data_IF_281615883566
#
_entry.id   IF_281615883566
#
_cell.length_a   1.000
_cell.length_b   1.000
_cell.length_c   1.000
_cell.angle_alpha   90.00
_cell.angle_beta   90.00
_cell.angle_gamma   90.00
#
_symmetry.space_group_name_H-M   'P 1'
#
loop_
_entity.id
_entity.type
_entity.pdbx_description
1 polymer ?
#
# COMPACT_ATOMS: atom_id res chain seq x y z
N UNK A 1 0.25 -4.00 49.87
CA UNK A 1 0.21 -5.00 49.28
C UNK A 1 1.34 -4.74 48.09
N UNK A 2 2.21 -5.45 47.43
CA UNK A 2 3.21 -5.29 46.80
C UNK A 2 2.54 -5.50 45.35
N UNK A 3 2.35 -4.05 44.54
CA UNK A 3 1.97 -4.24 42.85
C UNK A 3 3.36 -5.22 42.18
N UNK A 4 2.29 -6.29 41.91
CA UNK A 4 2.60 -7.32 40.96
C UNK A 4 3.33 -6.59 39.84
N UNK A 5 4.91 -6.22 39.98
CA UNK A 5 5.65 -6.14 38.73
C UNK A 5 5.51 -6.78 37.70
N UNK A 6 4.45 -6.45 36.50
CA UNK A 6 4.26 -6.64 35.37
C UNK A 6 5.37 -7.01 34.75
N UNK A 7 6.08 -8.16 34.81
CA UNK A 7 7.04 -8.83 33.90
C UNK A 7 6.96 -8.30 32.40
N UNK A 8 7.91 -7.46 31.76
CA UNK A 8 7.97 -6.42 31.12
C UNK A 8 7.69 -7.43 29.72
N UNK A 9 7.00 -7.37 28.75
CA UNK A 9 6.23 -8.03 27.60
C UNK A 9 6.96 -9.09 26.65
N UNK A 10 6.79 -9.96 26.29
CA UNK A 10 7.21 -10.35 24.95
C UNK A 10 6.06 -10.13 23.96
N UNK A 11 6.74 -9.55 23.28
CA UNK A 11 6.02 -9.14 21.74
C UNK A 11 6.82 -9.80 20.14
N UNK A 12 5.88 -10.68 19.98
CA UNK A 12 6.56 -11.61 18.54
C UNK A 12 5.78 -10.78 17.49
N UNK A 13 6.66 -10.43 16.44
CA UNK A 13 6.23 -9.41 14.83
C UNK A 13 6.90 -10.41 13.63
N UNK A 14 6.17 -10.55 12.74
CA UNK A 14 6.36 -11.55 11.74
C UNK A 14 6.22 -10.44 10.74
N UNK A 15 7.07 -10.06 9.63
CA UNK A 15 7.09 -9.11 8.62
C UNK A 15 7.84 -9.98 7.51
N UNK A 16 6.94 -10.33 6.17
CA UNK A 16 6.95 -10.88 5.59
C UNK A 16 8.21 -10.00 4.15
N UNK A 17 7.82 -8.91 4.04
CA UNK A 17 8.95 -7.90 2.89
C UNK A 17 9.02 -6.45 3.65
N UNK A 18 9.94 -5.93 2.78
CA UNK A 18 10.50 -4.36 3.40
C UNK A 18 9.29 -3.47 3.63
N UNK A 19 8.08 -3.22 3.16
CA UNK A 19 6.88 -2.89 3.78
C UNK A 19 6.36 -2.89 4.73
N UNK A 20 6.61 -4.40 5.02
CA UNK A 20 6.06 -4.82 6.40
C UNK A 20 7.09 -4.69 7.19
N UNK A 21 8.46 -4.65 7.04
CA UNK A 21 9.58 -4.21 7.63
C UNK A 21 9.40 -3.12 8.32
N UNK A 22 9.03 -1.72 7.73
CA UNK A 22 9.26 -0.73 7.90
C UNK A 22 7.83 -0.22 8.84
N UNK A 23 6.54 -0.82 8.81
CA UNK A 23 5.44 -1.44 9.20
C UNK A 23 5.93 -1.69 10.57
N UNK A 24 6.67 -2.44 10.87
CA UNK A 24 6.91 -3.25 11.81
C UNK A 24 8.06 -2.29 12.67
N UNK A 25 8.82 -1.57 12.10
CA UNK A 25 9.98 -0.60 12.86
C UNK A 25 8.92 0.50 13.64
N UNK A 26 8.03 1.07 12.81
CA UNK A 26 7.32 2.23 13.32
C UNK A 26 6.65 1.46 14.25
N UNK A 27 5.98 0.05 14.87
CA UNK A 27 4.84 -0.17 15.01
C UNK A 27 6.14 -0.81 16.57
N UNK A 28 7.01 -1.17 16.18
CA UNK A 28 8.27 -1.39 17.79
C UNK A 28 8.11 -0.24 18.05
N UNK A 29 8.51 1.04 17.56
CA UNK A 29 8.91 2.09 18.18
C UNK A 29 7.29 2.71 18.46
N UNK A 30 6.54 2.48 18.82
CA UNK A 30 5.11 3.03 19.22
C UNK A 30 5.23 2.22 20.44
N UNK A 31 5.14 1.06 20.29
CA UNK A 31 4.96 -0.29 21.51
C UNK A 31 6.21 0.28 22.57
N UNK A 32 7.34 0.47 22.04
CA UNK A 32 8.49 0.85 23.10
C UNK A 32 7.51 2.34 24.13
N UNK A 33 7.57 2.88 23.16
CA UNK A 33 7.03 4.06 24.10
C UNK A 33 6.23 3.87 24.91
N UNK A 34 5.06 2.97 25.00
CA UNK A 34 4.33 2.28 26.73
C UNK A 34 4.97 1.42 26.77
N UNK A 35 5.38 0.65 26.17
CA UNK A 35 6.21 -0.91 27.29
C UNK A 35 8.34 -0.77 26.79
N UNK A 36 8.77 0.49 27.58
CA UNK A 36 10.09 0.83 27.57
C UNK A 36 11.00 -0.58 28.03
N UNK A 37 10.89 -1.75 28.51
CA UNK A 37 11.20 -2.57 28.91
C UNK A 37 10.54 -3.80 27.79
N UNK A 38 9.56 -3.88 27.12
CA UNK A 38 9.17 -4.77 26.40
C UNK A 38 10.27 -5.61 25.41
N UNK A 39 10.71 -6.42 25.03
CA UNK A 39 11.32 -7.02 24.36
C UNK A 39 10.66 -7.99 23.22
N UNK A 40 11.51 -7.76 21.66
CA UNK A 40 10.81 -7.53 20.43
C UNK A 40 11.18 -8.57 19.81
N UNK A 41 10.42 -9.36 19.04
CA UNK A 41 11.49 -10.63 18.05
C UNK A 41 10.75 -11.44 17.50
N UNK A 42 11.24 -12.34 16.53
CA UNK A 42 10.65 -12.72 15.33
C UNK A 42 11.13 -12.56 13.59
N UNK A 43 10.44 -12.29 13.09
CA UNK A 43 10.47 -12.01 11.95
C UNK A 43 11.05 -10.58 11.24
N UNK A 44 12.18 -10.06 11.28
CA UNK A 44 11.78 -8.84 10.65
C UNK A 44 13.20 -8.09 10.04
N UNK A 45 12.91 -6.96 8.96
CA UNK A 45 14.27 -6.68 8.57
C UNK A 45 15.09 -5.66 9.35
N UNK A 46 15.96 -5.10 8.55
CA UNK A 46 17.08 -4.20 9.09
C UNK A 46 16.28 -3.03 9.69
N UNK A 47 15.05 -2.34 9.51
CA UNK A 47 14.92 -0.96 10.09
C UNK A 47 13.97 -1.78 11.09
N UNK A 48 13.29 -3.01 11.55
CA UNK A 48 13.02 -3.05 12.49
C UNK A 48 14.33 -3.34 13.62
N UNK A 49 15.09 -4.42 12.99
CA UNK A 49 16.74 -4.11 13.67
C UNK A 49 17.38 -3.14 14.31
N UNK A 50 17.06 -2.24 14.23
CA UNK A 50 17.87 -0.48 13.95
C UNK A 50 16.72 -0.57 15.56
N UNK A 51 15.46 -0.73 15.63
CA UNK A 51 14.59 -0.11 16.59
C UNK A 51 14.66 -1.23 17.84
N UNK A 52 15.74 -2.14 17.65
CA UNK A 52 15.75 -3.04 19.05
C UNK A 52 15.21 -4.53 19.16
N UNK A 53 14.68 -4.40 17.47
CA UNK A 53 13.98 -6.01 17.38
C UNK A 53 14.84 -7.38 17.00
N UNK A 54 14.71 -8.10 18.11
CA UNK A 54 15.78 -9.56 17.99
C UNK A 54 14.81 -10.13 16.58
N UNK A 55 15.85 -10.41 15.76
CA UNK A 55 15.23 -11.66 13.98
C UNK A 55 16.05 -12.30 14.52
N UNK A 56 14.84 -13.36 14.48
CA UNK A 56 15.62 -14.81 14.63
C UNK A 56 15.82 -15.50 13.22
N UNK A 57 15.53 -14.99 12.10
CA UNK A 57 15.28 -15.72 10.74
C UNK A 57 15.19 -14.33 9.68
N UNK A 58 16.09 -14.52 8.72
CA UNK A 58 16.14 -13.30 7.77
C UNK A 58 14.49 -13.22 6.96
N UNK A 59 14.42 -11.98 7.09
CA UNK A 59 13.08 -11.28 6.31
C UNK A 59 13.32 -12.36 4.52
N UNK A 60 14.23 -12.26 4.18
CA UNK A 60 14.04 -12.36 2.74
C UNK A 60 14.12 -14.09 2.50
N UNK A 61 14.44 -14.44 3.48
CA UNK A 61 13.38 -16.37 3.64
C UNK A 61 12.00 -16.29 3.10
N UNK A 62 11.02 -14.65 3.55
CA UNK A 62 9.67 -15.02 3.24
C UNK A 62 9.32 -14.43 2.23
N UNK A 63 10.49 -13.51 1.55
CA UNK A 63 10.65 -12.48 0.28
C UNK A 63 10.34 -13.41 -0.70
N UNK A 64 9.64 -14.22 -1.37
CA UNK A 64 9.42 -15.02 -2.59
C UNK A 64 8.85 -14.19 -3.57
N UNK A 65 8.82 -13.87 -4.86
CA UNK A 65 8.22 -12.78 -5.42
C UNK A 65 7.96 -13.90 -7.14
N UNK A 66 6.43 -14.13 -6.88
CA UNK A 66 5.99 -14.77 -7.94
C UNK A 66 5.61 -16.27 -8.17
N UNK A 67 4.49 -16.60 -8.97
CA UNK A 67 3.69 -18.12 -8.50
C UNK A 67 4.38 -18.74 -8.24
N UNK A 68 5.54 -18.91 -10.25
CA UNK A 68 6.10 -20.16 -10.12
C UNK A 68 7.78 -20.41 -8.86
N UNK A 69 8.02 -19.43 -8.31
CA UNK A 69 8.82 -18.97 -7.45
C UNK A 69 8.49 -19.53 -6.04
N UNK A 70 7.29 -19.34 -5.52
CA UNK A 70 6.13 -19.51 -4.87
C UNK A 70 6.16 -21.22 -4.36
N UNK A 71 5.89 -21.98 -5.56
CA UNK A 71 5.48 -23.52 -5.76
C UNK A 71 7.19 -24.15 -5.58
N UNK A 72 8.25 -23.48 -6.23
CA UNK A 72 9.42 -23.52 -5.84
C UNK A 72 10.22 -24.05 -5.10
N UNK A 73 9.50 -22.98 -3.53
CA UNK A 73 9.82 -22.92 -2.27
C UNK A 73 8.86 -22.99 -1.33
N UNK A 74 8.00 -23.61 -1.45
CA UNK A 74 7.12 -23.67 -0.90
C UNK A 74 7.44 -25.30 0.33
N UNK A 75 8.31 -26.56 0.21
CA UNK A 75 8.44 -27.12 0.73
C UNK A 75 9.33 -26.27 2.46
N UNK A 76 10.20 -25.43 1.33
CA UNK A 76 11.30 -24.56 2.48
C UNK A 76 10.38 -23.61 3.73
N UNK A 77 9.88 -22.50 3.10
CA UNK A 77 8.63 -22.00 3.72
C UNK A 77 7.59 -22.71 4.52
N UNK A 78 7.43 -23.90 4.17
CA UNK A 78 6.79 -24.56 4.98
C UNK A 78 7.54 -25.11 6.58
N UNK A 79 8.34 -25.77 6.25
CA UNK A 79 9.87 -25.89 7.47
C UNK A 79 9.84 -24.79 7.79
N UNK A 80 10.61 -23.49 7.17
CA UNK A 80 10.31 -22.10 8.33
C UNK A 80 9.05 -22.13 9.00
N UNK A 81 7.86 -21.97 8.84
CA UNK A 81 6.96 -22.11 9.19
C UNK A 81 6.41 -22.90 10.64
N UNK A 82 6.64 -24.35 10.23
CA UNK A 82 7.09 -24.94 11.34
C UNK A 82 7.68 -24.68 12.58
N UNK A 83 9.32 -24.39 12.61
CA UNK A 83 10.11 -24.17 13.03
C UNK A 83 9.47 -22.70 13.84
N UNK A 84 9.08 -21.93 13.22
CA UNK A 84 9.16 -20.58 13.79
C UNK A 84 7.75 -20.63 14.73
N UNK A 85 6.97 -21.55 14.36
CA UNK A 85 5.56 -21.70 15.13
C UNK A 85 6.14 -22.61 16.46
N UNK A 86 6.89 -23.69 16.68
CA UNK A 86 7.33 -23.85 17.13
C UNK A 86 8.34 -23.47 18.81
N UNK A 87 9.26 -22.54 17.98
CA UNK A 87 9.70 -21.38 19.22
C UNK A 87 9.02 -20.40 19.60
N UNK A 88 7.65 -19.85 19.25
CA UNK A 88 6.86 -19.05 19.75
C UNK A 88 6.28 -19.69 20.51
N UNK A 89 5.83 -21.21 20.70
CA UNK A 89 5.30 -22.08 21.49
C UNK A 89 6.04 -22.05 22.15
N UNK A 90 7.55 -22.26 22.28
CA UNK A 90 8.40 -22.79 23.87
C UNK A 90 8.59 -20.94 24.52
N UNK A 91 9.06 -20.51 23.73
CA UNK A 91 9.01 -18.71 24.00
C UNK A 91 7.96 -18.30 24.76
N UNK A 92 6.35 -18.69 24.64
CA UNK A 92 5.37 -17.97 25.04
C UNK A 92 5.33 -16.77 24.70
N UNK A 93 5.02 -15.57 23.68
CA UNK A 93 5.06 -14.31 23.91
C UNK A 93 3.64 -14.10 23.92
N UNK A 94 3.40 -12.66 24.88
CA UNK A 94 2.84 -12.20 25.12
C UNK A 94 1.14 -12.06 24.04
N UNK A 95 2.01 -11.37 23.06
CA UNK A 95 0.71 -11.62 21.75
C UNK A 95 1.58 -11.83 20.51
N UNK A 96 1.43 -11.86 19.45
CA UNK A 96 1.56 -11.96 18.39
C UNK A 96 1.19 -11.73 17.12
N UNK A 97 2.19 -10.53 16.49
CA UNK A 97 1.72 -9.64 15.87
C UNK A 97 2.24 -10.07 14.35
N UNK A 98 1.50 -10.73 13.16
CA UNK A 98 1.73 -10.98 11.60
C UNK A 98 1.43 -9.56 11.17
N UNK A 99 2.33 -9.31 10.05
CA UNK A 99 2.33 -7.70 9.46
C UNK A 99 2.20 -8.40 7.88
N UNK A 100 1.26 -8.06 7.29
CA UNK A 100 0.79 -8.68 6.00
C UNK A 100 1.51 -9.88 5.60
N UNK A 101 1.60 -10.27 4.50
CA UNK A 101 1.92 -11.62 4.02
C UNK A 101 0.71 -12.82 4.63
N UNK A 102 -0.32 -12.34 4.53
CA UNK A 102 -1.43 -13.32 4.66
C UNK A 102 -1.06 -14.66 4.49
N UNK A 103 -0.53 -15.25 3.11
CA UNK A 103 -0.86 -16.76 2.83
C UNK A 103 0.30 -17.42 3.51
N UNK A 104 1.68 -16.29 4.54
CA UNK A 104 2.41 -17.11 5.40
C UNK A 104 1.46 -16.85 6.95
N UNK A 105 1.08 -15.73 7.39
CA UNK A 105 1.06 -15.00 8.79
C UNK A 105 -0.53 -15.63 9.13
N UNK A 106 -1.46 -15.55 7.83
CA UNK A 106 -2.60 -16.09 8.67
C UNK A 106 -2.33 -17.72 9.41
N UNK A 107 -1.39 -18.69 8.49
CA UNK A 107 -1.24 -20.09 8.62
C UNK A 107 -0.49 -20.30 10.05
N UNK A 108 0.58 -19.10 10.82
CA UNK A 108 1.25 -18.53 11.98
C UNK A 108 -0.11 -19.14 13.01
N UNK A 109 -0.85 -17.93 12.96
CA UNK A 109 -1.85 -16.83 13.68
C UNK A 109 -2.67 -18.24 14.37
N UNK A 110 -3.30 -18.51 13.00
CA UNK A 110 -4.32 -19.98 13.33
C UNK A 110 -3.37 -21.04 14.41
N UNK A 111 -2.36 -21.38 14.42
CA UNK A 111 -1.76 -22.46 15.60
C UNK A 111 -1.60 -21.61 16.56
N UNK A 112 -1.45 -20.31 16.31
CA UNK A 112 -0.84 -19.75 17.76
C UNK A 112 -2.03 -19.52 18.88
N UNK A 113 -2.73 -19.36 17.89
CA UNK A 113 -4.67 -19.22 18.68
C UNK A 113 -4.79 -19.74 19.50
N UNK A 114 -5.03 -21.13 18.47
CA UNK A 114 -5.41 -22.85 18.77
C UNK A 114 -5.01 -23.10 20.01
N UNK A 115 -3.74 -22.30 20.78
CA UNK A 115 -2.77 -22.90 21.39
C UNK A 115 -2.79 -21.71 22.28
N UNK A 116 -3.72 -21.01 22.39
CA UNK A 116 -3.89 -20.13 23.61
C UNK A 116 -3.11 -18.76 23.91
N UNK A 117 -2.25 -18.48 22.60
CA UNK A 117 -1.46 -17.32 22.61
C UNK A 117 -2.69 -15.96 22.16
N UNK A 118 -2.25 -15.01 22.47
CA UNK A 118 -3.00 -13.71 21.69
C UNK A 118 -2.24 -13.01 19.95
N UNK A 119 -3.57 -13.13 19.29
CA UNK A 119 -2.81 -12.92 17.61
C UNK A 119 -3.22 -11.89 17.10
N UNK A 120 -2.56 -10.83 16.32
CA UNK A 120 -2.70 -9.86 15.84
C UNK A 120 -2.36 -10.16 14.22
N UNK A 121 -3.54 -9.55 13.45
CA UNK A 121 -3.20 -9.44 11.96
C UNK A 121 -3.30 -7.91 11.60
N UNK A 122 -1.85 -7.44 11.42
CA UNK A 122 -1.86 -5.99 11.07
C UNK A 122 -1.57 -6.19 9.51
N UNK A 123 -2.31 -5.30 8.65
CA UNK A 123 -2.73 -4.90 7.71
C UNK A 123 -3.70 -5.74 7.02
N UNK A 124 -5.24 -5.22 7.02
CA UNK A 124 -6.38 -6.22 6.34
C UNK A 124 -6.00 -6.94 4.94
N UNK A 125 -5.52 -8.07 4.40
CA UNK A 125 -6.20 -8.22 3.26
C UNK A 125 -7.18 -7.88 2.68
N UNK A 126 -7.15 -7.29 1.31
CA UNK A 126 -8.00 -6.48 0.65
C UNK A 126 -9.17 -7.57 0.27
N UNK A 127 -10.27 -7.59 1.72
CA UNK A 127 -11.26 -8.48 1.93
C UNK A 127 -12.50 -7.83 1.05
N UNK A 128 -12.46 -6.13 0.48
CA UNK A 128 -13.45 -5.39 0.25
C UNK A 128 -13.60 -5.42 -1.74
N UNK A 129 -12.30 -6.32 -2.11
CA UNK A 129 -12.10 -5.88 -3.39
C UNK A 129 -12.54 -7.26 -4.13
N UNK A 130 -12.10 -8.62 -3.54
CA UNK A 130 -12.07 -9.97 -4.07
C UNK A 130 -12.89 -10.71 -3.28
N UNK A 131 -13.27 -10.68 -2.11
CA UNK A 131 -14.00 -12.27 -1.21
C UNK A 131 -14.60 -11.69 0.19
N UNK A 132 -15.28 -11.50 0.37
CA UNK A 132 -16.21 -11.25 2.05
C UNK A 132 -15.82 -12.50 2.81
N UNK A 133 -15.90 -13.41 2.50
CA UNK A 133 -15.38 -14.88 2.81
C UNK A 133 -14.75 -14.72 3.43
N UNK A 134 -13.35 -13.90 2.88
CA UNK A 134 -12.05 -14.41 3.53
C UNK A 134 -12.00 -13.74 4.76
N UNK A 135 -12.98 -12.78 5.47
CA UNK A 135 -12.70 -12.15 6.52
C UNK A 135 -12.84 -13.29 7.65
N UNK A 136 -14.09 -14.52 7.78
CA UNK A 136 -14.12 -15.77 8.30
C UNK A 136 -13.00 -16.32 8.36
N UNK A 137 -12.40 -16.68 7.49
CA UNK A 137 -11.03 -17.14 7.82
C UNK A 137 -10.04 -16.46 8.57
N UNK A 138 -10.03 -14.95 8.16
CA UNK A 138 -8.92 -14.15 8.66
C UNK A 138 -9.53 -14.22 10.43
N UNK A 139 -10.71 -14.31 11.12
CA UNK A 139 -10.89 -14.41 12.39
C UNK A 139 -10.92 -15.37 13.14
N UNK A 140 -10.36 -16.37 12.29
CA UNK A 140 -10.02 -18.08 12.50
C UNK A 140 -9.18 -17.87 12.90
N UNK A 141 -8.34 -16.95 11.95
CA UNK A 141 -6.60 -16.83 12.45
C UNK A 141 -5.86 -15.73 13.45
N UNK A 142 -6.64 -14.89 13.29
CA UNK A 142 -6.82 -13.79 14.45
C UNK A 142 -7.61 -13.32 15.53
N UNK A 143 -7.47 -13.05 16.75
CA UNK A 143 -8.29 -12.67 17.62
C UNK A 143 -8.51 -10.93 17.47
N UNK A 144 -7.88 -10.35 16.88
CA UNK A 144 -7.51 -9.09 16.43
C UNK A 144 -7.38 -8.92 14.94
N UNK A 145 -7.87 -7.59 14.26
CA UNK A 145 -7.05 -7.26 12.86
C UNK A 145 -7.17 -5.57 12.67
N UNK A 146 -5.95 -5.58 12.26
CA UNK A 146 -5.44 -3.96 12.78
C UNK A 146 -5.61 -3.22 11.18
N UNK A 147 -6.76 -2.85 10.74
CA UNK A 147 -7.20 -2.34 9.52
C UNK A 147 -6.47 -0.75 8.68
N UNK A 148 -6.07 -0.74 8.05
CA UNK A 148 -5.71 0.51 7.40
C UNK A 148 -6.06 0.85 6.44
N UNK A 149 -7.58 1.21 5.72
CA UNK A 149 -8.61 1.53 5.78
C UNK A 149 -10.15 1.45 6.59
N UNK A 150 -10.42 2.91 6.36
CA UNK A 150 -11.84 2.90 7.33
C UNK A 150 -12.99 2.40 6.98
N UNK A 151 -13.19 1.70 5.93
CA UNK A 151 -14.00 0.54 4.78
C UNK A 151 -14.05 -0.72 5.88
N UNK A 152 -12.43 -1.35 6.40
CA UNK A 152 -12.54 -2.59 6.46
C UNK A 152 -13.42 -3.05 7.90
N UNK A 153 -13.11 -2.39 8.98
CA UNK A 153 -13.79 -2.76 10.13
C UNK A 153 -15.52 -3.12 10.16
N UNK A 154 -16.34 -2.59 9.25
CA UNK A 154 -17.50 -2.82 8.78
C UNK A 154 -17.45 -4.34 8.06
N UNK A 155 -17.00 -4.95 7.57
CA UNK A 155 -16.70 -5.72 7.12
C UNK A 155 -16.45 -6.91 7.89
N UNK A 156 -15.95 -7.34 8.78
CA UNK A 156 -15.27 -8.01 9.95
C UNK A 156 -16.20 -7.84 11.01
N UNK A 157 -16.76 -6.70 11.37
CA UNK A 157 -18.20 -7.14 12.16
C UNK A 157 -19.33 -7.73 11.62
N UNK A 158 -19.84 -8.08 10.53
CA UNK A 158 -20.82 -8.91 9.97
C UNK A 158 -20.45 -10.29 10.23
N UNK A 159 -18.75 -10.47 10.39
CA UNK A 159 -18.52 -11.72 11.06
C UNK A 159 -18.76 -11.85 12.49
N UNK A 160 -18.36 -11.33 13.49
CA UNK A 160 -18.08 -10.94 14.76
C UNK A 160 -16.82 -11.19 14.93
N UNK A 161 -16.09 -10.46 14.09
CA UNK A 161 -14.51 -10.08 14.05
C UNK A 161 -14.05 -8.94 14.97
N UNK A 162 -12.95 -8.76 15.77
CA UNK A 162 -12.74 -8.11 16.33
C UNK A 162 -11.41 -7.05 15.30
N UNK A 163 -11.85 -6.05 14.55
CA UNK A 163 -11.14 -5.30 13.68
C UNK A 163 -11.03 -3.91 13.70
N UNK A 164 -9.71 -3.39 13.42
CA UNK A 164 -10.08 -1.87 14.22
C UNK A 164 -9.47 -0.93 13.17
N UNK A 165 -9.38 -0.06 12.64
CA UNK A 165 -9.33 1.00 12.09
C UNK A 165 -7.81 1.86 12.57
N UNK A 166 -6.72 1.68 11.99
CA UNK A 166 -5.47 2.30 12.94
C UNK A 166 -4.99 3.72 12.06
N UNK A 167 -5.35 3.65 11.11
CA UNK A 167 -5.07 4.51 10.38
C UNK A 167 -4.50 4.19 9.26
N UNK A 168 -3.96 4.86 7.92
CA UNK A 168 -3.21 4.36 6.97
C UNK A 168 -1.45 4.80 7.24
N UNK A 169 -0.08 4.45 7.15
CA UNK A 169 0.70 5.04 7.45
C UNK A 169 1.54 6.17 6.26
N UNK A 170 0.81 5.71 5.08
CA UNK A 170 1.00 6.72 4.04
C UNK A 170 0.37 8.03 4.45
N UNK A 171 -0.75 8.06 4.58
CA UNK A 171 -1.60 9.12 5.58
C UNK A 171 -0.48 10.23 6.15
N UNK A 172 0.40 9.70 7.39
CA UNK A 172 1.07 10.23 8.29
C UNK A 172 1.92 10.83 7.55
N UNK A 173 2.46 10.36 6.38
CA UNK A 173 3.84 10.58 5.90
C UNK A 173 3.57 11.81 5.04
N UNK A 174 2.64 11.73 4.30
CA UNK A 174 2.03 13.26 3.05
C UNK A 174 1.74 14.18 3.88
N UNK A 175 2.27 15.66 3.84
CA UNK A 175 1.78 16.27 3.90
C UNK A 175 0.24 16.97 3.94
N UNK A 176 -0.45 16.98 4.72
CA UNK A 176 -1.94 17.74 4.87
C UNK A 176 -2.16 19.14 3.61
N UNK A 177 -1.22 19.91 3.34
CA UNK A 177 -0.67 20.97 2.05
C UNK A 177 0.26 20.10 1.80
N UNK A 178 -0.46 20.43 -0.02
CA UNK A 178 0.84 19.80 -1.07
C UNK A 178 1.93 21.01 -1.38
N UNK A 179 2.82 21.22 -1.11
CA UNK A 179 4.21 22.09 -1.38
C UNK A 179 4.69 21.57 -2.93
N UNK A 180 3.38 22.05 -3.79
CA UNK A 180 3.78 22.54 -4.86
C UNK A 180 4.99 23.05 -5.93
N UNK A 181 4.61 24.31 -4.76
CA UNK A 181 6.04 25.15 -5.36
C UNK A 181 7.41 24.66 -5.32
N UNK A 182 7.62 24.01 -3.89
CA UNK A 182 8.71 23.31 -3.34
C UNK A 182 9.24 22.32 -4.35
N UNK A 183 8.21 21.48 -4.43
CA UNK A 183 8.90 20.01 -5.42
C UNK A 183 9.36 20.90 -6.92
N UNK A 184 8.52 21.78 -7.47
CA UNK A 184 9.52 22.58 -8.42
C UNK A 184 10.50 23.18 -8.91
N UNK A 185 11.09 23.44 -7.57
CA UNK A 185 12.25 24.21 -6.97
C UNK A 185 13.15 23.23 -7.66
N UNK A 186 12.55 22.15 -6.44
CA UNK A 186 13.67 20.83 -6.33
C UNK A 186 13.65 20.03 -7.70
N UNK A 187 13.19 19.79 -8.46
CA UNK A 187 12.94 19.75 -10.11
C UNK A 187 13.42 20.12 -11.11
N UNK A 188 13.95 21.99 -10.77
CA UNK A 188 14.12 22.88 -11.62
C UNK A 188 13.07 22.63 -12.79
N UNK A 189 11.59 22.78 -12.43
CA UNK A 189 10.79 23.16 -13.75
C UNK A 189 9.98 24.50 -12.89
N UNK A 190 9.69 25.04 -13.82
CA UNK A 190 9.34 26.94 -13.86
C UNK A 190 7.93 26.84 -13.41
N UNK A 191 7.60 27.59 -12.55
CA UNK A 191 6.49 27.57 -11.80
C UNK A 191 5.05 27.85 -12.55
N UNK A 192 5.22 28.51 -13.68
CA UNK A 192 4.03 29.13 -14.58
C UNK A 192 3.80 28.10 -15.72
N UNK A 193 4.74 27.07 -15.90
CA UNK A 193 3.90 25.77 -17.32
C UNK A 193 3.15 24.97 -16.65
N UNK A 194 2.53 24.22 -17.13
CA UNK A 194 1.49 23.22 -16.87
C UNK A 194 2.77 21.71 -17.21
N UNK A 195 2.98 21.05 -16.21
CA UNK A 195 3.05 19.54 -15.91
C UNK A 195 2.09 18.68 -15.78
N UNK A 196 2.62 17.55 -16.51
CA UNK A 196 2.20 16.35 -16.36
C UNK A 196 3.23 15.33 -15.95
N UNK A 197 2.93 14.66 -14.43
CA UNK A 197 3.97 12.94 -14.19
C UNK A 197 3.64 12.21 -15.45
N UNK A 198 4.25 10.83 -15.51
CA UNK A 198 4.13 9.55 -16.34
C UNK A 198 4.21 8.31 -15.03
N UNK A 199 3.28 7.79 -14.43
CA UNK A 199 3.90 6.66 -14.19
C UNK A 199 4.19 5.64 -14.60
N UNK A 200 4.23 4.94 -15.44
CA UNK A 200 3.57 3.40 -16.32
C UNK A 200 3.73 2.66 -15.73
N UNK A 201 4.41 2.16 -14.72
CA UNK A 201 4.79 1.30 -13.83
C UNK A 201 6.20 1.22 -12.98
N UNK A 202 6.13 0.34 -11.94
CA UNK A 202 7.50 0.02 -11.14
C UNK A 202 8.51 -0.84 -11.80
N UNK A 203 7.84 -1.90 -12.31
CA UNK A 203 8.69 -3.53 -12.68
C UNK A 203 8.34 -3.02 -13.81
N UNK A 204 9.49 -3.63 -14.47
CA UNK A 204 10.08 -3.97 -15.87
C UNK A 204 8.93 -4.75 -16.91
N UNK A 205 8.48 -5.47 -16.16
CA UNK A 205 7.10 -6.30 -16.82
C UNK A 205 6.04 -5.16 -16.81
N UNK A 206 5.78 -3.97 -16.22
CA UNK A 206 4.56 -3.10 -15.97
C UNK A 206 5.36 -2.78 -17.71
N UNK A 207 6.24 -1.82 -17.27
CA UNK A 207 7.06 -1.40 -18.45
C UNK A 207 7.15 -1.85 -19.72
N UNK A 208 7.40 -2.99 -19.66
CA UNK A 208 7.00 -3.18 -20.86
C UNK A 208 5.59 -3.52 -21.89
N UNK A 209 4.63 -3.47 -20.50
CA UNK A 209 3.11 -3.72 -21.60
C UNK A 209 2.39 -2.17 -21.39
N UNK A 210 2.95 -1.50 -20.90
CA UNK A 210 2.10 0.08 -20.69
C UNK A 210 3.02 1.33 -21.15
N UNK A 211 4.40 1.08 -21.14
CA UNK A 211 5.01 1.80 -21.24
C UNK A 211 5.29 2.72 -22.87
N UNK A 212 5.21 1.65 -23.67
CA UNK A 212 4.36 2.54 -25.20
C UNK A 212 3.24 3.32 -24.97
N UNK A 213 2.45 2.81 -24.54
CA UNK A 213 1.27 2.99 -24.42
C UNK A 213 1.00 5.08 -23.94
N UNK A 214 1.79 5.02 -22.88
CA UNK A 214 1.81 5.99 -21.92
C UNK A 214 2.70 6.90 -22.66
N UNK A 215 3.66 6.10 -22.87
CA UNK A 215 4.72 7.33 -23.67
C UNK A 215 4.12 7.77 -24.93
N UNK A 216 3.44 7.32 -25.73
CA UNK A 216 2.54 7.84 -26.76
C UNK A 216 1.16 8.13 -26.56
N UNK A 217 0.65 8.52 -25.46
CA UNK A 217 -0.22 9.48 -25.00
C UNK A 217 0.09 10.66 -24.47
N UNK A 218 1.62 10.58 -23.44
CA UNK A 218 1.87 11.78 -23.07
C UNK A 218 2.62 12.83 -24.30
N UNK A 219 3.01 12.27 -25.43
CA UNK A 219 3.09 12.41 -26.76
C UNK A 219 2.30 13.35 -27.70
N UNK A 220 1.21 12.96 -27.69
CA UNK A 220 -0.20 13.39 -28.22
C UNK A 220 -0.58 14.71 -27.29
N UNK A 221 -0.67 14.27 -25.77
CA UNK A 221 -1.36 15.53 -25.29
C UNK A 221 0.16 16.83 -24.75
N UNK A 222 0.97 16.66 -25.25
CA UNK A 222 2.38 17.85 -25.32
C UNK A 222 2.10 18.51 -26.74
N UNK A 223 1.51 17.43 -27.72
CA UNK A 223 1.20 17.94 -29.36
C UNK A 223 0.09 18.77 -29.17
N UNK A 224 -0.77 18.72 -28.21
CA UNK A 224 -2.33 19.18 -28.16
C UNK A 224 -2.36 20.51 -27.33
N UNK A 225 -1.02 20.35 -26.20
CA UNK A 225 -0.75 21.32 -25.15
C UNK A 225 1.08 22.16 -25.19
N UNK A 226 0.88 22.82 -25.98
CA UNK A 226 2.56 23.52 -26.11
C UNK A 226 2.95 24.08 -24.70
N UNK A 227 4.38 24.12 -24.68
CA UNK A 227 4.94 24.61 -23.48
C UNK A 227 4.83 23.30 -22.12
N UNK A 228 4.09 22.28 -22.27
CA UNK A 228 3.50 20.98 -21.19
C UNK A 228 5.00 20.60 -21.13
N UNK A 229 5.20 20.41 -19.64
CA UNK A 229 6.69 19.40 -19.19
C UNK A 229 6.47 18.21 -18.79
N UNK A 230 6.95 17.23 -19.27
CA UNK A 230 6.78 15.84 -18.93
C UNK A 230 7.51 15.56 -18.21
N UNK A 231 7.22 14.82 -16.77
CA UNK A 231 8.29 14.51 -15.93
C UNK A 231 7.50 13.24 -15.62
N UNK A 232 9.17 11.92 -15.65
CA UNK A 232 8.57 10.59 -16.14
C UNK A 232 10.14 10.26 -14.40
N UNK A 233 9.27 10.01 -13.24
CA UNK A 233 10.52 9.36 -12.72
C UNK A 233 10.75 7.73 -12.40
N UNK A 234 11.59 7.34 -12.33
CA UNK A 234 12.22 5.93 -13.00
C UNK A 234 12.16 5.63 -11.27
N UNK A 235 11.60 4.54 -11.08
CA UNK A 235 11.55 3.23 -9.82
C UNK A 235 12.59 3.01 -9.29
N UNK A 236 13.53 2.39 -10.01
CA UNK A 236 14.79 1.80 -10.10
C UNK A 236 16.27 2.08 -11.32
N UNK A 237 16.98 1.50 -11.32
CA UNK A 237 18.11 1.97 -12.31
C UNK A 237 17.38 0.47 -13.85
N UNK A 238 17.07 -0.57 -13.45
CA UNK A 238 16.25 -1.02 -14.66
C UNK A 238 15.01 -0.62 -15.47
N UNK A 239 14.15 0.22 -14.35
CA UNK A 239 13.07 0.52 -15.27
C UNK A 239 13.95 2.07 -15.50
N UNK A 240 14.79 2.85 -15.43
CA UNK A 240 15.36 3.94 -15.90
C UNK A 240 15.94 3.63 -17.45
N UNK A 241 17.18 2.71 -17.48
CA UNK A 241 17.53 1.94 -18.51
C UNK A 241 16.41 1.23 -19.87
N UNK A 242 15.33 1.06 -19.37
CA UNK A 242 13.63 1.09 -20.24
C UNK A 242 13.50 2.17 -20.70
N UNK A 243 13.41 3.25 -19.92
CA UNK A 243 12.49 4.57 -20.36
C UNK A 243 13.45 5.55 -20.55
N UNK A 244 14.63 5.10 -20.70
CA UNK A 244 15.22 5.74 -21.70
C UNK A 244 15.36 5.25 -23.33
N UNK A 245 15.58 3.87 -23.39
CA UNK A 245 15.61 3.66 -24.43
C UNK A 245 13.84 3.74 -25.40
N UNK A 246 12.28 3.28 -24.42
CA UNK A 246 11.41 4.61 -25.57
C UNK A 246 11.22 5.99 -25.10
N UNK A 247 11.92 6.53 -24.72
CA UNK A 247 12.18 8.95 -24.61
C UNK A 247 12.99 8.62 -25.70
N UNK A 248 14.00 7.96 -25.46
CA UNK A 248 15.45 8.29 -26.84
C UNK A 248 14.32 8.14 -28.56
N UNK A 249 13.53 7.28 -28.82
CA UNK A 249 12.47 7.27 -29.68
C UNK A 249 11.64 8.84 -29.71
N UNK A 250 11.52 9.64 -28.79
CA UNK A 250 10.32 10.52 -28.89
C UNK A 250 10.53 11.94 -29.86
N UNK A 251 12.22 11.70 -30.86
CA UNK A 251 11.95 12.95 -31.86
C UNK A 251 11.92 14.28 -31.42
N UNK A 252 11.48 14.75 -30.61
CA UNK A 252 11.58 16.22 -30.66
C UNK A 252 12.39 16.56 -28.98
N UNK A 253 13.28 17.30 -29.14
CA UNK A 253 14.13 17.77 -28.17
C UNK A 253 13.45 18.60 -27.19
N UNK A 254 12.59 19.78 -27.68
CA UNK A 254 12.06 20.79 -26.65
C UNK A 254 10.89 20.30 -26.29
N UNK A 255 10.52 19.11 -26.28
CA UNK A 255 9.08 18.53 -25.74
C UNK A 255 9.51 16.91 -24.82
N UNK A 256 10.80 17.01 -25.06
CA UNK A 256 11.21 15.80 -24.66
C UNK A 256 11.18 15.52 -23.00
N UNK A 257 10.76 14.44 -22.36
CA UNK A 257 10.45 14.18 -21.20
C UNK A 257 11.44 14.48 -20.01
N UNK A 258 11.45 14.92 -19.09
CA UNK A 258 12.41 14.71 -17.65
C UNK A 258 12.50 13.55 -16.90
N UNK A 259 13.31 12.41 -17.21
CA UNK A 259 13.86 11.47 -16.72
C UNK A 259 14.33 12.09 -15.64
N UNK A 260 13.67 10.91 -14.61
CA UNK A 260 14.21 11.42 -12.68
C UNK A 260 14.82 9.68 -12.42
N UNK A 261 15.79 9.95 -11.73
CA UNK A 261 16.04 8.61 -10.73
C UNK A 261 15.33 8.78 -9.85
N UNK A 262 14.58 8.37 -9.40
CA UNK A 262 13.58 8.07 -8.27
C UNK A 262 12.53 9.26 -8.54
N UNK A 263 12.20 9.78 -7.47
CA UNK A 263 11.81 11.32 -7.17
C UNK A 263 10.65 11.38 -7.29
N UNK A 264 9.52 10.21 -7.68
CA UNK A 264 8.43 9.94 -7.45
C UNK A 264 7.70 11.00 -6.78
N UNK A 265 7.83 11.03 -5.78
CA UNK A 265 6.83 12.19 -4.70
C UNK A 265 7.26 13.57 -5.22
N UNK A 266 8.22 13.73 -5.66
CA UNK A 266 8.36 15.09 -5.95
C UNK A 266 7.97 15.38 -7.48
N UNK A 267 7.91 14.36 -8.49
CA UNK A 267 7.14 14.79 -9.76
C UNK A 267 5.74 14.29 -9.25
N UNK A 268 5.04 13.59 -8.69
CA UNK A 268 3.71 13.85 -8.50
C UNK A 268 3.47 15.60 -8.07
N UNK A 269 4.14 15.48 -6.95
CA UNK A 269 4.11 17.16 -6.20
C UNK A 269 4.01 18.39 -7.43
N UNK A 270 5.17 18.34 -8.21
CA UNK A 270 5.23 19.33 -8.91
C UNK A 270 4.32 19.40 -9.90
N UNK A 271 3.24 18.18 -10.58
CA UNK A 271 2.86 18.22 -11.21
C UNK A 271 1.24 18.71 -11.09
N UNK A 272 0.33 19.14 -12.07
CA UNK A 272 -0.88 19.30 -12.44
C UNK A 272 -1.81 18.50 -12.60
N UNK A 273 -1.25 17.17 -12.90
CA UNK A 273 -2.02 15.90 -13.49
C UNK A 273 -0.85 14.78 -13.57
N UNK A 274 -1.32 13.76 -13.37
CA UNK A 274 -0.61 12.28 -13.30
C UNK A 274 -1.15 11.64 -14.06
N UNK A 275 -0.46 11.33 -14.85
CA UNK A 275 -0.91 9.87 -15.79
C UNK A 275 -0.18 8.51 -15.12
N UNK A 276 -1.13 7.73 -14.74
CA UNK A 276 -0.21 6.68 -13.79
C UNK A 276 -1.04 4.94 -14.04
N UNK A 277 -0.62 3.97 -13.88
CA UNK A 277 -0.62 2.62 -13.89
C UNK A 277 -1.09 2.52 -12.31
N UNK A 278 -2.30 1.47 -12.40
CA UNK A 278 -2.91 1.15 -11.21
C UNK A 278 -1.97 0.84 -10.30
N UNK A 279 -2.11 0.32 -8.65
CA UNK A 279 -1.29 0.36 -8.26
C UNK A 279 -1.54 1.44 -6.68
N UNK A 280 -0.31 0.85 -5.83
CA UNK A 280 -0.10 2.05 -4.69
C UNK A 280 -0.03 3.44 -4.83
N UNK A 281 0.73 3.60 -6.26
CA UNK A 281 0.38 5.33 -6.72
C UNK A 281 -0.26 5.79 -7.18
N UNK A 282 -1.53 5.09 -6.96
CA UNK A 282 -2.75 6.15 -7.26
C UNK A 282 -3.32 6.68 -5.59
N UNK A 283 -2.74 6.01 -4.53
CA UNK A 283 -2.62 6.54 -3.06
C UNK A 283 -2.09 7.42 -2.83
N UNK A 284 -0.83 7.26 -3.45
CA UNK A 284 0.48 8.55 -3.01
C UNK A 284 -0.17 9.53 -4.07
N UNK A 285 -0.80 9.41 -5.34
CA UNK A 285 -1.17 10.84 -6.36
C UNK A 285 -2.09 11.48 -5.53
N UNK A 286 -2.88 10.58 -5.14
CA UNK A 286 -4.14 11.23 -4.31
C UNK A 286 -3.55 11.95 -2.65
N UNK A 287 -2.89 11.49 -2.04
CA UNK A 287 -2.25 12.20 -0.79
C UNK A 287 -1.04 13.35 -1.35
N UNK A 288 -0.50 13.04 -2.40
CA UNK A 288 0.01 14.34 -3.13
C UNK A 288 -1.06 15.57 -3.40
N UNK A 289 -2.31 15.35 -3.62
CA UNK A 289 -3.32 16.18 -4.14
C UNK A 289 -3.26 16.30 -5.72
N UNK A 290 -3.30 15.37 -6.58
CA UNK A 290 -2.94 15.10 -7.99
C UNK A 290 -4.04 14.51 -8.60
N UNK A 291 -4.43 15.39 -9.40
CA UNK A 291 -5.81 15.04 -9.98
C UNK A 291 -5.09 13.71 -10.99
N UNK A 292 -5.59 12.33 -11.88
CA UNK A 292 -4.83 11.59 -11.89
C UNK A 292 -5.98 10.89 -13.04
N UNK A 293 -4.58 10.45 -13.96
CA UNK A 293 -5.69 9.54 -14.82
C UNK A 293 -4.96 8.17 -14.60
N UNK A 294 -5.72 6.97 -14.50
CA UNK A 294 -5.10 5.61 -14.09
C UNK A 294 -5.55 5.18 -15.54
N UNK A 295 -4.66 4.19 -15.89
CA UNK A 295 -4.71 3.04 -17.11
C UNK A 295 -4.00 1.74 -16.94
N UNK A 296 -4.40 0.85 -17.03
CA UNK A 296 -3.60 -0.87 -16.55
C UNK A 296 -3.76 -1.48 -17.61
N UNK A 297 -3.36 -2.84 -18.01
CA UNK A 297 -3.19 -4.25 -18.57
C UNK A 297 -2.52 -4.98 -17.74
N UNK A 298 -3.33 -6.33 -17.76
CA UNK A 298 -2.89 -7.22 -17.25
C UNK A 298 -2.07 -8.30 -18.38
N UNK A 299 -1.78 -9.47 -18.72
CA UNK A 299 -1.56 -10.21 -19.59
C UNK A 299 -2.79 -10.41 -20.13
N UNK A 300 -3.19 -10.59 -21.32
CA UNK A 300 -4.20 -11.71 -21.84
C UNK A 300 -4.57 -12.57 -21.69
N UNK A 301 -3.97 -13.17 -20.81
CA UNK A 301 -4.08 -14.80 -20.38
C UNK A 301 -4.30 -14.56 -19.01
N UNK A 302 -3.40 -14.01 -18.24
CA UNK A 302 -4.01 -13.43 -17.10
C UNK A 302 -5.78 -12.96 -16.88
N UNK A 303 -5.86 -11.88 -17.92
CA UNK A 303 -7.31 -11.27 -18.13
C UNK A 303 -8.51 -12.26 -18.09
N UNK A 304 -7.76 -13.24 -19.53
CA UNK A 304 -8.52 -14.67 -19.58
C UNK A 304 -9.39 -15.53 -18.01
N UNK A 305 -8.15 -15.74 -17.90
CA UNK A 305 -8.52 -16.60 -16.55
C UNK A 305 -9.39 -15.77 -15.54
N UNK A 306 -8.36 -14.20 -14.65
CA UNK A 306 -9.71 -14.02 -13.98
C UNK A 306 -10.83 -13.43 -14.28
N UNK A 307 -11.32 -13.48 -15.52
CA UNK A 307 -12.70 -13.20 -16.02
C UNK A 307 -12.87 -14.56 -16.15
N UNK A 308 -12.71 -16.09 -16.70
CA UNK A 308 -13.41 -17.09 -16.85
C UNK A 308 -13.58 -17.67 -14.98
N UNK A 309 -12.59 -17.25 -13.87
CA UNK A 309 -12.89 -17.30 -12.64
C UNK A 309 -13.70 -16.82 -11.47
N UNK A 310 -14.60 -15.62 -12.65
CA UNK A 310 -15.36 -14.86 -11.85
C UNK A 310 -15.00 -13.41 -10.94
N UNK A 311 -13.22 -13.64 -10.84
CA UNK A 311 -12.43 -12.91 -9.84
C UNK A 311 -13.05 -11.08 -10.11
N UNK A 312 -13.06 -10.89 -10.99
CA UNK A 312 -13.51 -9.71 -11.48
C UNK A 312 -14.75 -8.97 -11.00
N UNK A 313 -14.92 -8.78 -9.88
CA UNK A 313 -16.28 -8.46 -9.29
C UNK A 313 -16.47 -6.85 -8.91
N UNK A 314 -15.55 -6.40 -9.15
CA UNK A 314 -15.95 -4.77 -8.96
C UNK A 314 -15.21 -4.44 -10.34
N UNK A 315 -15.77 -3.03 -10.48
CA UNK A 315 -15.94 -2.01 -11.66
C UNK A 315 -15.01 -1.24 -11.32
N UNK A 316 -14.14 -0.78 -10.20
CA UNK A 316 -13.74 0.21 -9.96
C UNK A 316 -12.14 -0.22 -9.22
N UNK A 317 -10.94 0.11 -9.62
CA UNK A 317 -9.90 -0.64 -9.38
C UNK A 317 -9.17 0.19 -8.56
N UNK A 318 -8.94 1.91 -8.63
CA UNK A 318 -8.05 2.40 -8.12
C UNK A 318 -8.16 2.83 -6.60
N UNK A 319 -7.65 2.87 -6.18
CA UNK A 319 -7.81 3.75 -4.31
C UNK A 319 -8.60 4.32 -4.53
N UNK A 320 -8.29 5.62 -4.87
CA UNK A 320 -8.98 6.46 -4.74
C UNK A 320 -10.18 6.91 -5.30
N UNK A 321 -10.87 6.23 -5.93
CA UNK A 321 -12.58 5.79 -6.32
C UNK A 321 -13.17 5.01 -5.37
N UNK A 322 -11.99 3.35 -4.79
CA UNK A 322 -12.71 2.74 -3.94
C UNK A 322 -12.96 3.36 -2.70
N UNK A 323 -12.53 4.60 -2.09
CA UNK A 323 -12.05 5.17 -0.85
C UNK A 323 -13.40 6.22 -0.86
N UNK A 324 -13.10 6.49 -2.23
CA UNK A 324 -14.66 7.90 -2.82
C UNK A 324 -16.19 7.00 -1.99
N UNK A 325 -16.40 6.00 -2.85
CA UNK A 325 -17.42 5.25 -2.62
C UNK A 325 -17.66 4.72 -1.37
N UNK A 326 -16.98 4.31 -0.19
CA UNK A 326 -16.61 3.36 0.86
C UNK A 326 -16.46 4.60 2.10
N UNK A 327 -16.43 6.37 1.71
CA UNK A 327 -16.45 7.34 2.23
C UNK A 327 -17.89 8.16 2.06
N UNK A 328 -18.52 7.73 0.97
CA UNK A 328 -19.89 8.30 0.50
C UNK A 328 -19.93 9.56 -0.75
N UNK A 329 -18.64 9.44 -1.11
CA UNK A 329 -18.16 11.17 -1.99
C UNK A 329 -19.61 10.53 -3.19
N UNK A 330 -19.94 9.31 -3.25
CA UNK A 330 -20.95 9.24 -4.48
C UNK A 330 -20.88 7.80 -5.41
N UNK A 331 -21.30 7.52 -6.47
CA UNK A 331 -21.02 6.09 -7.08
C UNK A 331 -20.04 6.78 -8.17
N UNK A 332 -20.27 7.61 -8.73
CA UNK A 332 -19.26 8.17 -9.95
C UNK A 332 -17.96 7.49 -10.03
N UNK A 333 -17.29 7.69 -10.74
CA UNK A 333 -15.32 7.64 -10.58
C UNK A 333 -14.91 9.30 -10.21
N UNK A 334 -14.50 9.42 -9.72
CA UNK A 334 -13.51 10.45 -8.92
C UNK A 334 -12.75 10.75 -10.25
N UNK A 335 -11.48 9.28 -10.43
CA UNK A 335 -10.85 10.09 -11.22
C UNK A 335 -11.11 9.10 -12.54
N UNK A 336 -10.81 9.22 -13.87
CA UNK A 336 -11.06 7.84 -14.97
C UNK A 336 -9.52 6.84 -14.70
N UNK A 337 -10.33 5.56 -15.00
CA UNK A 337 -10.12 4.35 -14.84
C UNK A 337 -10.10 4.00 -16.45
N UNK A 338 -9.03 3.49 -17.18
CA UNK A 338 -8.70 2.94 -18.60
C UNK A 338 -8.45 1.85 -18.07
N UNK A 339 -8.84 0.59 -18.35
CA UNK A 339 -8.62 -1.10 -18.22
C UNK A 339 -8.79 -1.29 -19.11
N UNK A 340 -7.69 -2.62 -19.64
CA UNK A 340 -7.42 -3.17 -20.11
C UNK A 340 -7.75 -2.59 -21.95
N UNK A 341 -8.71 -3.16 -22.78
CA UNK A 341 -8.85 -2.74 -24.24
C UNK A 341 -9.21 -1.21 -23.88
N UNK A 342 -9.57 -0.66 -23.37
CA UNK A 342 -9.93 0.98 -22.93
C UNK A 342 -8.38 1.63 -22.70
N UNK A 343 -7.43 0.91 -22.38
CA UNK A 343 -5.78 1.54 -22.06
C UNK A 343 -5.29 1.57 -23.25
N UNK A 344 -5.90 2.59 -23.76
CA UNK A 344 -5.31 2.95 -25.28
C UNK A 344 -4.44 4.72 -25.09
N UNK A 345 -3.81 4.92 -25.78
CA UNK A 345 -2.52 5.96 -25.95
C UNK A 345 -4.15 6.95 -26.46
N UNK A 346 -4.91 6.44 -27.31
CA UNK A 346 -6.09 7.85 -27.69
C UNK A 346 -6.63 8.30 -26.64
N UNK A 347 -6.88 7.30 -25.80
CA UNK A 347 -8.12 7.48 -24.96
C UNK A 347 -7.51 7.81 -23.50
N UNK A 348 -6.53 7.49 -23.25
CA UNK A 348 -5.44 7.72 -22.00
C UNK A 348 -5.56 9.55 -22.32
N UNK A 349 -4.86 9.85 -23.89
CA UNK A 349 -4.16 11.23 -24.09
C UNK A 349 -5.68 12.22 -23.98
N UNK A 350 -6.71 11.40 -24.37
CA UNK A 350 -8.13 12.45 -23.96
C UNK A 350 -8.84 12.18 -22.89
N UNK A 351 -8.35 11.45 -21.95
CA UNK A 351 -8.76 11.83 -20.73
C UNK A 351 -7.60 12.75 -19.68
N UNK A 352 -6.65 12.65 -20.00
CA UNK A 352 -5.16 13.01 -19.50
C UNK A 352 -5.59 14.79 -20.16
N UNK A 353 -5.87 15.40 -21.29
CA UNK A 353 -5.88 16.67 -21.60
C UNK A 353 -7.23 17.37 -21.17
N UNK A 354 -8.51 16.58 -21.08
CA UNK A 354 -10.10 16.86 -20.42
C UNK A 354 -9.66 17.55 -19.11
N UNK A 355 -8.71 16.61 -18.04
CA UNK A 355 -8.50 16.72 -16.91
C UNK A 355 -7.27 18.31 -17.11
N UNK A 356 -6.37 18.17 -17.97
CA UNK A 356 -5.42 19.47 -17.87
C UNK A 356 -6.69 20.79 -17.87
N UNK A 357 -7.15 20.26 -18.70
CA UNK A 357 -7.96 22.01 -19.21
C UNK A 357 -9.19 22.22 -18.32
N UNK A 358 -9.45 21.60 -17.63
CA UNK A 358 -10.68 21.73 -16.78
C UNK A 358 -10.63 22.13 -15.38
N UNK A 359 -10.42 23.22 -15.07
CA UNK A 359 -9.30 23.38 -13.46
C UNK A 359 -10.92 23.63 -12.52
N UNK A 360 -11.97 23.27 -12.71
CA UNK A 360 -13.35 23.44 -11.76
C UNK A 360 -13.26 22.07 -11.44
N UNK A 361 -13.02 20.93 -12.64
CA UNK A 361 -12.95 19.45 -12.15
C UNK A 361 -11.83 19.36 -11.26
N UNK A 362 -10.46 19.59 -11.82
CA UNK A 362 -9.16 19.35 -10.76
C UNK A 362 -9.69 19.56 -9.51
N UNK A 363 -10.10 20.96 -9.71
CA UNK A 363 -10.56 21.78 -7.80
C UNK A 363 -11.40 20.64 -7.34
N UNK A 364 -12.49 20.20 -7.91
CA UNK A 364 -13.09 19.54 -6.99
C UNK A 364 -12.30 18.07 -6.58
N UNK A 365 -11.88 17.34 -7.66
CA UNK A 365 -10.89 16.09 -7.42
C UNK A 365 -10.06 16.82 -6.10
N UNK A 366 -9.48 17.63 -6.12
CA UNK A 366 -8.19 17.80 -4.97
C UNK A 366 -9.00 18.22 -3.24
N UNK A 367 -10.42 18.88 -3.57
CA UNK A 367 -10.89 19.32 -2.35
C UNK A 367 -11.71 17.58 -2.11
N UNK A 368 -11.73 16.68 -2.62
CA UNK A 368 -12.31 14.97 -2.46
C UNK A 368 -10.89 14.20 -2.03
N UNK A 369 -9.65 14.62 -2.45
CA UNK A 369 -8.55 14.02 -2.01
C UNK A 369 -7.81 14.55 -0.67
N UNK A 370 -8.06 15.73 -0.41
CA UNK A 370 -8.00 16.32 1.35
C UNK A 370 -8.93 15.74 2.31
N UNK A 371 -10.45 15.76 1.73
CA UNK A 371 -11.25 14.70 2.54
C UNK A 371 -10.88 13.72 2.43
N UNK A 372 -10.71 12.55 1.82
CA UNK A 372 -9.87 11.10 1.94
C UNK A 372 -8.65 11.11 3.01
N UNK A 373 -7.72 12.11 2.61
CA UNK A 373 -6.36 11.97 3.29
C UNK A 373 -7.05 12.10 4.78
N UNK A 374 -7.94 12.84 5.37
CA UNK A 374 -7.82 13.34 6.54
C UNK A 374 -8.89 11.79 6.88
N UNK A 375 -9.88 11.47 6.24
CA UNK A 375 -10.30 10.02 6.79
C UNK A 375 -9.78 8.81 6.77
N UNK A 376 -8.30 8.93 5.95
CA UNK A 376 -7.39 7.70 6.11
C UNK A 376 -6.02 7.96 7.29
N UNK A 377 -6.13 9.66 8.15
CA UNK A 377 -5.23 9.62 8.81
C UNK A 377 -6.04 9.02 10.31
N UNK A 378 -7.31 8.72 10.17
CA UNK A 378 -8.29 8.80 10.91
C UNK A 378 -9.04 9.97 12.34
N UNK A 379 -9.73 10.00 12.76
CA UNK A 379 -9.55 11.17 13.87
C UNK A 379 -9.23 10.90 15.19
N UNK A 380 -8.19 10.15 15.13
CA UNK A 380 -7.55 9.99 16.51
C UNK A 380 -6.60 10.67 16.60
N UNK A 381 -5.94 11.60 17.22
CA UNK A 381 -4.60 11.85 17.77
C UNK A 381 -3.16 11.40 17.43
N UNK A 382 -2.32 11.28 16.99
CA UNK A 382 -1.40 10.81 16.46
C UNK A 382 -1.13 9.67 15.22
N UNK A 383 -0.05 8.98 15.30
CA UNK A 383 0.12 8.54 13.90
C UNK A 383 -0.12 6.66 13.90
N UNK A 384 -1.17 6.57 12.71
CA UNK A 384 -1.30 5.03 12.34
C UNK A 384 -0.42 3.95 13.10
N UNK A 385 0.80 4.29 13.85
CA UNK A 385 1.83 2.78 14.54
C UNK A 385 1.51 3.21 16.11
N UNK A 386 0.81 4.46 16.07
CA UNK A 386 0.61 4.71 17.78
C UNK A 386 -1.17 4.15 17.84
N UNK A 387 -1.65 4.05 17.10
CA UNK A 387 -3.20 3.76 17.31
C UNK A 387 -2.72 2.04 17.15
N UNK A 388 -2.01 1.82 16.13
CA UNK A 388 -1.88 0.11 16.75
C UNK A 388 -1.52 -0.42 17.47
N UNK A 389 -0.70 0.38 18.33
CA UNK A 389 0.14 -0.18 18.93
C UNK A 389 -0.88 0.01 20.85
N UNK A 390 -1.50 1.22 20.43
CA UNK A 390 -3.13 1.14 21.19
C UNK A 390 -3.99 -0.01 21.20
N UNK A 391 -4.15 -0.82 19.78
CA UNK A 391 -5.08 -1.12 19.85
C UNK A 391 -4.32 -2.89 20.39
N UNK A 392 -2.99 -3.21 20.07
CA UNK A 392 -2.65 -3.91 20.66
C UNK A 392 -2.45 -4.33 22.18
N UNK A 393 -2.10 -2.70 23.20
CA UNK A 393 -1.83 -2.84 24.45
C UNK A 393 -3.38 -3.02 24.83
N UNK A 394 -4.64 -2.65 23.89
CA UNK A 394 -6.10 -3.32 24.73
C UNK A 394 -6.00 -4.47 25.15
N UNK A 395 -5.68 -5.33 23.94
CA UNK A 395 -5.31 -6.84 24.02
C UNK A 395 -4.77 -7.26 24.88
N UNK A 396 -3.52 -7.08 24.71
CA UNK A 396 -2.53 -7.31 26.16
C UNK A 396 -3.37 -7.15 27.81
N UNK A 397 -3.95 -6.20 27.69
CA UNK A 397 -4.75 -5.60 29.04
C UNK A 397 -5.65 -6.25 29.54
N UNK A 398 -6.35 -7.05 28.63
CA UNK A 398 -7.56 -7.83 28.39
C UNK A 398 -7.49 -9.12 28.96
N UNK A 399 -7.97 -9.62 30.14
CA UNK A 399 -7.73 -10.82 30.75
C UNK A 399 -7.35 -11.88 29.64
N UNK A 400 -6.72 -12.92 29.59
CA UNK A 400 -6.99 -14.50 28.78
C UNK A 400 -8.21 -14.90 29.33
N UNK A 401 -9.53 -14.97 28.19
CA UNK A 401 -10.85 -15.76 28.41
C UNK A 401 -9.84 -16.86 28.63
N UNK A 402 -10.68 -17.51 30.13
CA UNK A 402 -9.97 -18.28 30.79
C UNK A 402 -10.94 -19.82 29.97
N UNK A 403 -10.07 -20.71 28.82
CA UNK A 403 -10.71 -21.26 28.59
C UNK A 403 -11.45 -22.24 29.23
N UNK A 404 -12.99 -22.02 28.97
CA UNK A 404 -13.79 -23.28 29.91
C UNK A 404 -13.82 -24.05 29.46
N UNK A 405 -13.43 -25.11 30.36
CA UNK A 405 -13.51 -26.52 30.86
C UNK A 405 -14.44 -27.52 29.83
#
# INVERSE_FOLDING_TARGET
MPTNARQAPLIALIAGEDSGDQLGADLVSALRKRYPDARFVGIGGARMQLKGFESWYDIRELSVMGFAEVVRHLPRLLKLRKALVARLLAERPDVVVGIDAPDFNLGVEQRLKQAGLRTVHYVSPSVWAWREKRAEKIGRSADRVLCLFPMEPPIYAKHGIDARFVGHPLADRFALVSDRVGARDVLNVPQNVPVLAVLPGSRPSELARLGTIFLDAAKRVAQAMPGLRIIIPAANPRVHEQLQTLVGSWGDVESAPLLLDGKAHEAMLAADVVLLASGTATLEAMLSKRPMVVGYRVSPTSYRIARALNMLKTDVYALPNILARACGLGNDLLVPELMQDDCTAANLASATLALMQDSERRGHVVAAFEFLHQQLRGQLEGEAADHAADAIAELLETPAATAAG
#
